data_IF_451829788122
#
_entry.id   IF_451829788122
#
_cell.length_a   1.000
_cell.length_b   1.000
_cell.length_c   1.000
_cell.angle_alpha   90.00
_cell.angle_beta   90.00
_cell.angle_gamma   90.00
#
_symmetry.space_group_name_H-M   'P 1'
#
loop_
_entity.id
_entity.type
_entity.pdbx_description
1 polymer ?
#
# COMPACT_ATOMS: atom_id res chain seq x y z
N UNK A 1 0.68 -43.23 -69.89
CA UNK A 1 0.21 -42.02 -70.09
C UNK A 1 0.17 -41.72 -68.17
N UNK A 2 1.15 -40.89 -67.90
CA UNK A 2 1.79 -41.10 -66.11
C UNK A 2 1.19 -39.59 -65.54
N UNK A 3 0.07 -39.59 -64.86
CA UNK A 3 0.14 -38.49 -63.70
C UNK A 3 0.71 -38.49 -62.42
N UNK A 4 2.00 -37.82 -62.40
CA UNK A 4 2.72 -37.53 -61.20
C UNK A 4 1.83 -36.57 -60.19
N UNK A 5 1.39 -36.99 -59.16
CA UNK A 5 0.35 -36.30 -58.44
C UNK A 5 1.80 -35.71 -57.48
N UNK A 6 1.73 -33.86 -57.38
CA UNK A 6 3.23 -33.64 -56.12
C UNK A 6 2.57 -33.40 -55.39
N UNK A 7 2.46 -34.25 -54.05
CA UNK A 7 2.32 -33.61 -52.48
C UNK A 7 3.06 -32.54 -52.15
N UNK A 8 2.72 -31.43 -52.31
CA UNK A 8 2.43 -30.00 -51.63
C UNK A 8 2.68 -30.42 -50.38
N UNK A 9 3.65 -30.65 -49.23
CA UNK A 9 3.66 -30.45 -48.04
C UNK A 9 3.80 -29.41 -47.48
N UNK A 10 2.64 -28.67 -46.86
CA UNK A 10 2.66 -27.16 -46.02
C UNK A 10 3.18 -27.73 -44.98
N UNK A 11 5.08 -27.22 -44.54
CA UNK A 11 5.15 -26.50 -43.38
C UNK A 11 4.63 -25.46 -42.35
N UNK A 12 3.50 -25.87 -41.31
CA UNK A 12 3.12 -24.70 -40.28
C UNK A 12 4.28 -24.41 -39.36
N UNK A 13 5.00 -23.11 -39.93
CA UNK A 13 5.93 -23.03 -38.87
C UNK A 13 4.76 -21.97 -37.99
N UNK A 14 4.55 -22.89 -36.63
CA UNK A 14 3.93 -21.77 -35.68
C UNK A 14 5.11 -20.68 -35.32
N UNK A 15 4.99 -19.91 -35.33
CA UNK A 15 5.55 -18.05 -34.89
C UNK A 15 5.19 -18.52 -33.61
N UNK A 16 5.72 -19.19 -32.40
CA UNK A 16 5.21 -18.99 -30.87
C UNK A 16 5.60 -17.30 -30.70
N UNK A 17 4.81 -16.75 -30.85
CA UNK A 17 5.07 -15.38 -30.17
C UNK A 17 5.61 -15.62 -28.57
N UNK A 18 6.64 -15.25 -28.32
CA UNK A 18 7.06 -14.71 -26.56
C UNK A 18 6.31 -13.38 -26.47
N UNK A 19 5.32 -13.84 -25.60
CA UNK A 19 4.69 -12.13 -24.83
C UNK A 19 5.88 -12.21 -24.31
N UNK A 20 6.61 -10.82 -24.71
CA UNK A 20 7.60 -10.24 -23.94
C UNK A 20 6.82 -10.10 -22.35
N UNK A 21 7.48 -10.43 -21.67
CA UNK A 21 7.07 -10.28 -20.26
C UNK A 21 7.79 -8.91 -19.98
N UNK A 22 7.23 -7.35 -20.00
CA UNK A 22 7.89 -6.44 -19.72
C UNK A 22 7.94 -6.47 -18.21
N UNK A 23 9.28 -6.87 -17.84
CA UNK A 23 9.84 -6.76 -16.67
C UNK A 23 9.72 -5.15 -16.40
N UNK A 24 9.36 -4.78 -15.46
CA UNK A 24 9.24 -3.41 -15.22
C UNK A 24 11.06 -2.48 -15.34
N UNK A 25 11.13 -1.61 -16.23
CA UNK A 25 12.48 -1.40 -16.19
C UNK A 25 12.73 -0.32 -14.79
N UNK A 26 13.81 -0.60 -14.25
CA UNK A 26 14.09 0.72 -13.22
C UNK A 26 15.58 -0.20 -12.86
N UNK A 27 15.98 0.39 -11.48
CA UNK A 27 17.16 0.20 -10.76
C UNK A 27 16.26 -0.69 -9.70
N UNK A 28 17.66 -1.59 -9.51
CA UNK A 28 17.34 -2.97 -7.99
C UNK A 28 17.00 -2.21 -6.81
N UNK A 29 16.35 -2.48 -5.87
CA UNK A 29 15.97 -1.71 -4.82
C UNK A 29 17.19 -2.17 -4.11
N UNK A 30 18.12 -0.88 -3.57
CA UNK A 30 19.45 -1.51 -2.90
C UNK A 30 19.46 -2.03 -1.35
N UNK A 31 20.30 -2.79 -1.41
CA UNK A 31 20.86 -3.41 0.07
C UNK A 31 21.51 -2.13 1.05
N UNK A 32 21.25 -2.37 2.31
CA UNK A 32 21.86 -1.51 3.10
C UNK A 32 23.50 -1.39 3.06
N UNK A 33 24.23 -0.16 2.96
CA UNK A 33 25.62 0.11 2.82
C UNK A 33 25.65 0.77 4.04
N UNK A 34 27.03 0.63 4.98
CA UNK A 34 27.29 1.29 6.15
C UNK A 34 25.96 1.67 7.00
N UNK A 35 24.65 0.52 7.30
CA UNK A 35 23.78 0.59 7.89
C UNK A 35 22.69 1.78 7.32
N UNK A 36 22.51 2.07 5.97
CA UNK A 36 21.96 2.93 5.40
C UNK A 36 21.30 2.79 3.87
N UNK A 37 20.33 2.47 3.96
CA UNK A 37 19.14 2.03 2.42
C UNK A 37 18.78 3.71 2.20
N UNK A 38 19.36 3.87 1.13
CA UNK A 38 19.28 5.06 0.51
C UNK A 38 18.67 5.11 -0.95
N UNK A 39 17.49 5.51 -1.32
CA UNK A 39 16.69 5.76 -2.76
C UNK A 39 16.49 7.49 -3.35
N UNK A 40 17.32 7.60 -3.86
CA UNK A 40 17.66 9.00 -4.92
C UNK A 40 16.46 9.26 -6.09
N UNK A 41 15.95 10.19 -6.16
CA UNK A 41 15.32 10.69 -7.30
C UNK A 41 16.18 10.41 -9.02
N UNK A 42 16.94 10.41 -8.96
CA UNK A 42 17.60 10.48 -9.87
C UNK A 42 17.96 8.90 -10.61
N UNK A 43 18.28 8.11 -9.39
CA UNK A 43 17.94 6.53 -10.15
C UNK A 43 16.29 6.07 -10.09
N UNK A 44 15.45 6.96 -10.08
CA UNK A 44 13.98 6.11 -9.46
C UNK A 44 13.62 5.96 -11.68
N UNK A 45 13.03 4.71 -11.80
CA UNK A 45 11.78 4.09 -10.61
C UNK A 45 12.89 2.99 -10.23
N UNK A 46 12.98 2.75 -8.56
CA UNK A 46 13.30 0.98 -8.23
C UNK A 46 12.38 0.25 -8.57
N UNK A 47 13.06 -1.08 -8.61
CA UNK A 47 12.05 -1.95 -8.50
C UNK A 47 12.64 -3.34 -7.32
N UNK A 48 11.73 -3.45 -6.84
CA UNK A 48 11.78 -4.21 -5.59
C UNK A 48 11.02 -5.83 -6.01
N UNK A 49 11.57 -6.23 -6.53
CA UNK A 49 11.18 -7.76 -6.99
C UNK A 49 10.89 -8.87 -6.10
N UNK A 50 11.41 -9.01 -5.07
CA UNK A 50 11.30 -9.86 -3.57
C UNK A 50 10.99 -8.86 -2.32
N UNK A 51 10.88 -9.98 -0.88
CA UNK A 51 10.62 -9.16 0.54
C UNK A 51 12.02 -8.67 0.41
N UNK A 52 12.57 -7.70 1.29
CA UNK A 52 13.27 -6.70 1.70
C UNK A 52 13.44 -6.37 3.11
N UNK A 53 14.12 -6.62 3.94
CA UNK A 53 14.04 -6.43 5.68
C UNK A 53 15.05 -5.13 5.56
N UNK A 54 14.63 -4.23 6.09
CA UNK A 54 15.48 -3.08 6.49
C UNK A 54 16.05 -3.23 8.06
N UNK A 55 16.76 -3.69 8.19
CA UNK A 55 17.03 -4.12 9.70
C UNK A 55 16.80 -3.59 10.71
N UNK A 56 16.79 -3.69 12.23
CA UNK A 56 17.39 -3.15 13.30
C UNK A 56 18.06 -1.83 13.45
N UNK A 57 19.39 -2.06 12.70
CA UNK A 57 20.11 -1.31 13.10
C UNK A 57 20.31 -0.39 11.45
N UNK A 58 19.68 -0.48 10.67
CA UNK A 58 19.76 0.08 9.13
C UNK A 58 18.92 1.63 9.61
N UNK A 59 18.68 2.39 8.62
CA UNK A 59 18.06 3.31 8.45
C UNK A 59 17.62 3.53 6.21
N UNK A 60 16.13 3.30 6.33
CA UNK A 60 16.00 3.83 5.13
C UNK A 60 15.39 5.10 4.99
N UNK A 61 16.25 5.90 3.77
CA UNK A 61 16.07 7.23 3.41
C UNK A 61 15.00 7.23 2.42
N UNK A 62 14.07 7.70 1.87
CA UNK A 62 13.50 7.95 0.71
C UNK A 62 13.50 9.52 0.10
N UNK A 63 14.03 9.88 -0.86
CA UNK A 63 14.40 11.51 -1.40
C UNK A 63 12.82 11.68 -1.91
N UNK A 64 12.42 12.94 -2.46
CA UNK A 64 11.05 13.27 -2.82
C UNK A 64 11.23 12.72 -4.76
N UNK A 65 9.82 12.26 -5.50
CA UNK A 65 9.85 12.46 -6.42
C UNK A 65 10.00 10.47 -6.90
N UNK A 66 10.64 9.62 -5.59
CA UNK A 66 11.22 8.41 -5.52
C UNK A 66 9.96 7.32 -6.27
N UNK A 67 10.26 6.75 -6.90
CA UNK A 67 9.13 5.85 -7.91
C UNK A 67 9.37 4.15 -7.24
N UNK A 68 9.22 3.39 -5.99
CA UNK A 68 9.10 2.19 -6.27
C UNK A 68 8.16 0.87 -6.70
N UNK A 69 8.46 0.33 -7.63
CA UNK A 69 7.58 -0.93 -8.35
C UNK A 69 8.22 -1.90 -7.49
N UNK A 70 7.09 -2.70 -7.02
CA UNK A 70 6.40 -3.88 -6.25
C UNK A 70 6.40 -4.59 -7.29
N UNK A 71 7.56 -5.96 -7.08
CA UNK A 71 6.80 -6.97 -7.83
C UNK A 71 5.90 -8.11 -6.90
N UNK A 72 5.53 -9.23 -7.24
CA UNK A 72 3.91 -10.04 -7.55
C UNK A 72 4.90 -10.74 -5.96
N UNK A 73 3.32 -10.39 -5.19
CA UNK A 73 4.70 -10.95 -3.59
C UNK A 73 5.42 -10.28 -2.50
N UNK A 74 6.11 -8.99 -3.21
CA UNK A 74 7.17 -8.17 -2.78
C UNK A 74 6.75 -7.78 -1.37
N UNK A 75 7.73 -7.68 -0.32
CA UNK A 75 7.27 -7.06 0.87
C UNK A 75 8.38 -6.29 1.25
N UNK A 76 7.98 -5.05 1.86
CA UNK A 76 9.14 -3.78 2.46
C UNK A 76 8.75 -4.23 3.98
N UNK A 77 9.76 -4.26 4.42
CA UNK A 77 9.77 -4.29 5.93
C UNK A 77 10.64 -3.70 6.43
N UNK A 78 10.08 -2.88 7.39
CA UNK A 78 11.50 -1.58 7.89
C UNK A 78 11.19 -2.53 9.50
N UNK A 79 11.95 -2.63 10.25
CA UNK A 79 12.69 -3.18 11.77
C UNK A 79 13.35 -1.85 12.34
N UNK A 80 14.29 -1.05 11.58
CA UNK A 80 15.01 -0.21 11.78
C UNK A 80 13.94 1.40 11.54
N UNK A 81 15.00 2.19 11.24
CA UNK A 81 14.46 3.78 11.09
C UNK A 81 14.04 4.19 9.96
N UNK A 82 12.78 5.19 9.53
CA UNK A 82 12.50 5.12 8.16
C UNK A 82 12.26 6.61 8.35
N UNK A 83 12.76 7.10 6.94
CA UNK A 83 12.24 8.64 6.40
C UNK A 83 12.07 8.40 5.21
N UNK A 84 10.73 9.11 5.26
CA UNK A 84 10.12 8.92 3.62
C UNK A 84 9.83 10.66 3.78
N UNK A 85 10.57 11.10 2.67
CA UNK A 85 10.30 13.00 2.81
C UNK A 85 9.92 13.38 1.33
N UNK A 86 8.84 12.75 0.69
CA UNK A 86 7.66 13.55 -0.76
C UNK A 86 7.78 14.77 -0.06
N UNK A 87 7.24 15.53 -1.32
CA UNK A 87 6.67 16.48 -1.31
C UNK A 87 5.41 16.93 -1.93
N UNK A 88 4.66 18.02 -2.08
CA UNK A 88 3.43 17.96 -3.08
C UNK A 88 3.74 17.70 -4.43
N UNK A 89 4.69 18.34 -4.49
CA UNK A 89 5.22 18.67 -5.93
C UNK A 89 6.00 17.33 -6.75
N UNK A 90 6.87 16.61 -6.01
CA UNK A 90 7.62 15.24 -6.02
C UNK A 90 7.00 14.06 -4.92
N UNK A 91 5.66 13.27 -4.81
CA UNK A 91 5.55 12.65 -3.93
C UNK A 91 6.39 11.18 -4.28
N UNK A 92 6.63 11.09 -2.93
CA UNK A 92 6.91 8.85 -3.39
C UNK A 92 6.33 8.24 -3.46
N UNK A 93 5.60 7.36 -4.26
CA UNK A 93 4.85 6.17 -4.81
C UNK A 93 5.60 5.02 -4.63
N UNK A 94 4.42 4.51 -3.91
CA UNK A 94 4.92 2.62 -4.03
C UNK A 94 3.58 2.30 -4.62
N UNK A 95 4.03 1.38 -5.76
CA UNK A 95 2.88 0.83 -6.32
C UNK A 95 3.58 -1.15 -6.90
N UNK A 96 2.26 -1.61 -7.31
CA UNK A 96 2.28 -2.72 -8.01
C UNK A 96 2.89 -2.54 -9.23
N UNK A 97 3.79 -4.08 -9.36
CA UNK A 97 4.27 -3.51 -11.10
C UNK A 97 3.20 -3.63 -12.27
N UNK A 98 1.42 -4.28 -11.57
CA UNK A 98 0.98 -4.62 -12.33
C UNK A 98 -0.73 -3.75 -11.60
N UNK A 99 -1.71 -3.64 -12.03
CA UNK A 99 -2.69 -2.90 -12.06
C UNK A 99 -3.59 -3.52 -10.72
N UNK A 100 -3.44 -5.05 -10.16
CA UNK A 100 -3.34 -5.68 -9.20
C UNK A 100 -3.03 -5.61 -8.09
N UNK A 101 -3.58 -5.80 -7.00
CA UNK A 101 -3.45 -5.63 -5.31
C UNK A 101 -2.20 -7.06 -5.36
N UNK A 102 -0.83 -7.33 -5.52
CA UNK A 102 -0.46 -8.32 -5.77
C UNK A 102 0.61 -8.70 -4.58
N UNK A 103 1.10 -7.73 -4.36
CA UNK A 103 2.16 -7.57 -3.27
C UNK A 103 2.05 -7.52 -1.67
N UNK A 104 3.07 -7.95 -0.98
CA UNK A 104 2.07 -7.86 0.28
C UNK A 104 2.33 -6.92 1.22
N UNK A 105 2.65 -5.61 0.55
CA UNK A 105 2.90 -4.40 1.77
C UNK A 105 4.02 -3.98 1.90
N UNK A 106 3.54 -2.65 2.98
CA UNK A 106 4.67 -2.12 3.53
C UNK A 106 4.87 -2.08 4.62
N UNK A 107 5.81 -3.01 5.72
CA UNK A 107 5.59 -2.88 7.01
C UNK A 107 6.53 -2.54 8.27
N UNK A 108 5.97 -1.56 9.11
CA UNK A 108 6.83 -0.84 10.00
C UNK A 108 6.34 -2.04 11.09
N UNK A 109 7.76 -1.99 11.81
CA UNK A 109 7.25 -3.69 12.63
C UNK A 109 8.48 -3.26 13.78
N UNK A 110 7.91 -3.22 14.79
CA UNK A 110 8.82 -2.63 16.15
C UNK A 110 9.98 -1.73 16.24
N UNK A 111 9.53 -0.69 15.36
CA UNK A 111 11.00 0.28 14.93
C UNK A 111 10.74 0.72 16.53
N UNK A 112 12.18 0.97 17.08
CA UNK A 112 12.52 1.58 18.30
C UNK A 112 12.10 3.12 18.08
N UNK A 113 12.38 3.58 16.91
CA UNK A 113 12.42 5.01 16.97
C UNK A 113 10.91 5.54 16.43
N UNK A 114 10.44 6.62 16.68
CA UNK A 114 8.99 7.09 15.64
C UNK A 114 9.83 7.51 14.39
N UNK A 115 8.42 6.58 13.66
CA UNK A 115 8.67 7.02 12.09
C UNK A 115 8.25 8.27 11.54
N UNK A 116 8.57 9.18 10.29
CA UNK A 116 7.80 10.35 9.91
C UNK A 116 8.00 9.90 8.51
N UNK A 117 6.53 10.07 7.76
CA UNK A 117 6.28 9.83 6.50
C UNK A 117 5.95 10.76 6.04
N UNK A 118 6.22 11.41 5.09
CA UNK A 118 5.16 12.61 4.25
C UNK A 118 5.27 12.38 2.84
N UNK A 119 3.60 12.85 2.49
CA UNK A 119 3.88 12.83 0.90
C UNK A 119 4.24 11.59 0.07
N UNK A 120 3.46 10.45 0.94
CA UNK A 120 3.57 9.05 -0.21
C UNK A 120 2.35 8.53 -0.46
N UNK A 121 2.27 7.30 -1.82
CA UNK A 121 0.78 7.09 -2.39
C UNK A 121 1.58 5.68 -1.91
N UNK A 122 0.54 4.51 -1.75
CA UNK A 122 1.01 3.57 -1.54
C UNK A 122 -0.46 2.56 -2.31
N UNK A 123 -0.19 1.85 -3.32
CA UNK A 123 -1.17 1.66 -4.31
C UNK A 123 -0.93 0.12 -4.43
N UNK A 124 -1.85 -0.82 -4.54
CA UNK A 124 -2.14 -2.13 -5.19
C UNK A 124 -1.63 -2.97 -3.83
N UNK A 125 -1.42 -2.90 -2.30
CA UNK A 125 -1.44 -3.63 -1.50
C UNK A 125 -2.40 -4.62 -0.90
N UNK A 126 -1.64 -5.70 -0.59
CA UNK A 126 -2.04 -6.64 0.13
C UNK A 126 -2.74 -5.67 1.21
N UNK A 127 -1.52 -5.82 2.38
CA UNK A 127 -1.99 -5.05 3.36
C UNK A 127 -0.79 -4.18 3.83
N UNK A 128 -0.37 -2.88 4.20
CA UNK A 128 0.17 -2.21 4.74
C UNK A 128 0.08 -2.19 6.54
N UNK A 129 1.28 -2.39 7.37
CA UNK A 129 1.07 -2.48 8.51
C UNK A 129 1.98 -1.70 9.15
N UNK A 130 2.02 -1.49 10.54
CA UNK A 130 2.40 -0.65 11.60
C UNK A 130 2.33 -1.23 13.11
N UNK A 131 3.09 -2.30 13.80
CA UNK A 131 2.91 -2.97 14.23
C UNK A 131 3.78 -2.51 15.85
N UNK A 132 3.57 -2.63 16.94
CA UNK A 132 4.72 -1.86 17.71
C UNK A 132 5.25 -0.70 17.45
N UNK A 133 5.20 0.19 16.95
CA UNK A 133 5.50 1.46 16.52
C UNK A 133 4.64 2.63 16.32
N UNK A 134 5.57 3.71 16.66
CA UNK A 134 4.78 4.86 17.18
C UNK A 134 4.87 5.69 15.57
N UNK A 135 4.33 6.97 15.25
CA UNK A 135 5.01 7.90 14.54
C UNK A 135 3.96 8.85 14.17
N UNK A 136 4.55 9.33 12.74
CA UNK A 136 3.58 10.73 12.20
C UNK A 136 3.46 10.24 10.52
N UNK A 137 2.49 10.05 10.15
CA UNK A 137 1.96 10.07 8.67
C UNK A 137 1.53 11.26 8.36
N UNK A 138 2.00 12.14 7.45
CA UNK A 138 1.40 13.25 6.84
C UNK A 138 1.05 13.16 5.37
N UNK A 139 0.25 14.01 4.96
CA UNK A 139 -0.65 13.78 3.47
C UNK A 139 0.39 12.67 3.09
N UNK A 140 -0.04 11.27 3.15
CA UNK A 140 -0.13 9.66 2.91
C UNK A 140 -1.09 9.10 2.38
N UNK A 141 -1.49 8.66 1.40
CA UNK A 141 -2.54 8.16 0.65
C UNK A 141 -2.32 6.93 0.17
N UNK A 142 -3.61 5.80 0.79
CA UNK A 142 -3.70 4.69 0.47
C UNK A 142 -4.73 4.31 -0.38
N UNK A 143 -4.31 4.11 -1.41
CA UNK A 143 -5.38 3.53 -2.92
C UNK A 143 -5.54 2.07 -3.15
N UNK A 144 -6.49 1.68 -3.65
CA UNK A 144 -6.66 0.21 -4.56
C UNK A 144 -5.91 -0.84 -3.14
N UNK A 145 -5.89 -0.77 -1.94
CA UNK A 145 -5.15 -2.06 -1.23
C UNK A 145 -6.72 -2.42 -0.75
N UNK A 146 -6.39 -3.71 -0.11
CA UNK A 146 -6.54 -4.55 0.07
C UNK A 146 -7.05 -4.26 1.40
N UNK A 147 -5.61 -4.35 2.54
CA UNK A 147 -6.34 -3.25 3.83
C UNK A 147 -5.09 -1.84 3.85
N UNK A 148 -5.83 -0.74 3.45
CA UNK A 148 -5.07 0.13 3.53
C UNK A 148 -4.09 0.46 4.46
N UNK A 149 -4.82 0.59 6.20
CA UNK A 149 -2.86 0.61 7.31
C UNK A 149 -3.83 -0.08 8.00
N UNK A 150 -2.89 -1.46 8.58
CA UNK A 150 -3.43 -1.95 9.29
C UNK A 150 -2.30 -1.01 10.44
N UNK A 151 -2.98 -0.66 12.16
CA UNK A 151 -2.71 -0.77 12.79
C UNK A 151 -1.94 -1.69 14.08
N UNK A 152 -1.25 -2.35 14.76
CA UNK A 152 -1.33 -3.31 15.60
C UNK A 152 -0.74 -3.17 16.81
N UNK A 153 -0.90 -3.20 18.00
CA UNK A 153 -0.15 -3.15 19.42
C UNK A 153 0.66 -1.61 19.11
N UNK A 154 0.34 -1.02 18.12
CA UNK A 154 0.47 0.41 18.56
C UNK A 154 0.41 1.57 19.12
N UNK A 155 1.08 2.28 19.93
CA UNK A 155 0.71 3.36 21.44
C UNK A 155 0.33 4.46 20.33
N UNK A 156 0.70 5.06 19.47
CA UNK A 156 0.41 6.49 19.50
C UNK A 156 1.11 6.57 17.55
N UNK A 157 -0.15 6.74 16.53
CA UNK A 157 0.13 6.38 15.33
C UNK A 157 -0.86 7.78 14.66
N UNK A 158 -0.13 8.98 14.28
CA UNK A 158 -0.87 10.23 13.45
C UNK A 158 -0.99 10.04 12.54
N UNK A 159 -2.18 10.26 11.73
CA UNK A 159 -3.30 10.27 10.38
C UNK A 159 -3.09 11.98 10.48
N UNK A 160 -2.30 12.86 9.78
CA UNK A 160 -2.11 14.09 9.67
C UNK A 160 -2.53 13.97 8.24
N UNK A 161 -3.84 14.84 7.59
CA UNK A 161 -4.09 14.67 6.41
C UNK A 161 -4.24 13.95 5.02
N UNK A 162 -4.37 12.59 6.08
CA UNK A 162 -4.04 11.49 4.93
C UNK A 162 -5.48 11.55 4.16
N UNK A 163 -5.38 9.89 3.17
CA UNK A 163 -6.23 9.85 2.56
C UNK A 163 -6.33 8.29 2.12
N UNK A 164 -7.83 7.94 2.74
CA UNK A 164 -7.82 6.66 2.68
C UNK A 164 -9.18 6.31 1.13
N UNK A 165 -8.83 5.79 0.03
CA UNK A 165 -10.16 5.62 -0.77
C UNK A 165 -9.15 4.13 -1.75
N UNK A 166 -10.77 3.82 -1.90
CA UNK A 166 -10.79 2.48 -2.99
C UNK A 166 -10.68 1.33 -2.60
N UNK A 167 -10.34 1.23 -0.86
CA UNK A 167 -9.26 -0.03 -0.40
C UNK A 167 -10.50 -1.07 0.01
N UNK A 168 -10.39 -1.65 0.29
CA UNK A 168 -11.52 -3.12 0.87
C UNK A 168 -11.41 -2.66 2.36
N UNK A 169 -10.77 -2.73 3.42
CA UNK A 169 -10.49 -1.72 4.45
C UNK A 169 -9.63 -0.52 4.65
N UNK A 170 -9.88 0.50 4.69
CA UNK A 170 -9.60 1.57 4.55
C UNK A 170 -7.87 1.34 5.72
N UNK A 171 -8.67 1.90 7.59
CA UNK A 171 -8.43 1.58 8.57
C UNK A 171 -8.50 0.35 9.21
N UNK A 172 -7.74 -0.66 9.86
CA UNK A 172 -8.06 -1.38 10.96
C UNK A 172 -6.90 -1.05 11.98
N UNK A 173 -7.70 -0.86 13.29
CA UNK A 173 -6.57 -0.77 14.63
C UNK A 173 -7.15 -1.82 15.47
N UNK A 174 -6.07 -2.72 15.62
CA UNK A 174 -6.18 -3.50 17.25
C UNK A 174 -5.38 -3.80 18.43
N UNK A 175 -5.60 -3.36 19.31
CA UNK A 175 -4.86 -3.29 20.64
C UNK A 175 -3.59 -2.02 20.28
N UNK A 176 -4.26 -0.95 19.42
CA UNK A 176 -3.62 0.26 19.07
C UNK A 176 -4.33 1.84 19.54
N UNK A 177 -3.29 2.50 19.13
CA UNK A 177 -3.84 4.10 19.30
C UNK A 177 -4.01 4.87 17.51
N UNK A 178 -5.19 5.63 17.11
CA UNK A 178 -4.64 6.33 16.21
C UNK A 178 -5.55 7.67 16.80
N UNK A 179 -4.57 8.78 16.23
CA UNK A 179 -4.59 10.12 16.10
C UNK A 179 -4.74 10.77 14.81
N UNK A 180 -6.79 11.19 14.40
CA UNK A 180 -6.52 11.06 13.18
C UNK A 180 -6.63 12.87 12.80
N UNK A 181 -6.15 13.84 12.15
CA UNK A 181 -6.33 15.06 11.99
C UNK A 181 -6.33 15.59 10.51
N UNK A 182 -7.57 15.72 10.05
CA UNK A 182 -8.26 16.25 8.63
C UNK A 182 -7.85 15.35 7.86
N UNK A 183 -8.01 13.54 8.22
CA UNK A 183 -7.73 12.28 7.26
C UNK A 183 -9.11 12.21 6.84
N UNK A 184 -9.10 11.63 5.43
CA UNK A 184 -10.34 11.60 4.81
C UNK A 184 -10.30 10.30 4.10
N UNK A 185 -11.20 9.28 5.03
CA UNK A 185 -11.81 8.39 4.82
C UNK A 185 -12.72 7.81 3.72
N UNK A 186 -12.89 7.75 2.82
CA UNK A 186 -14.04 7.41 1.87
C UNK A 186 -14.00 6.63 0.42
N UNK A 187 -14.80 6.12 0.12
CA UNK A 187 -14.84 5.34 -1.40
C UNK A 187 -14.50 3.69 -0.93
N UNK A 188 -14.28 3.31 0.44
CA UNK A 188 -14.14 2.10 0.50
C UNK A 188 -15.34 1.16 0.88
N UNK A 189 -14.96 0.04 1.22
CA UNK A 189 -15.64 -0.83 1.29
C UNK A 189 -16.15 -0.80 2.68
N UNK A 190 -15.14 -0.79 3.60
CA UNK A 190 -14.95 -0.81 4.98
C UNK A 190 -13.76 0.96 5.39
N UNK A 191 -14.65 1.58 6.23
CA UNK A 191 -14.06 2.78 6.26
C UNK A 191 -12.55 2.44 7.40
N UNK A 192 -13.33 2.95 8.93
CA UNK A 192 -12.24 2.62 10.21
C UNK A 192 -12.81 1.52 10.82
N UNK A 193 -12.15 0.52 11.10
CA UNK A 193 -12.80 -0.72 12.18
C UNK A 193 -11.89 -0.79 13.20
N UNK A 194 -12.49 -0.63 14.27
CA UNK A 194 -11.68 -0.60 15.57
C UNK A 194 -11.98 -2.38 16.36
N UNK A 195 -11.21 -2.96 15.82
CA UNK A 195 -10.82 -4.25 16.98
C UNK A 195 -10.96 -3.99 18.19
N UNK A 196 -10.72 -5.50 18.96
CA UNK A 196 -10.64 -5.37 20.45
C UNK A 196 -9.24 -4.58 20.99
N UNK A 197 -9.38 -3.49 22.06
CA UNK A 197 -8.46 -2.48 22.51
C UNK A 197 -8.23 -1.30 21.75
N UNK A 198 -8.74 -1.64 20.19
CA UNK A 198 -8.27 -0.04 18.97
C UNK A 198 -9.06 1.06 19.87
N UNK A 199 -8.40 2.51 19.45
CA UNK A 199 -8.55 3.42 19.77
C UNK A 199 -8.52 4.24 18.83
N UNK A 200 -9.33 5.26 18.43
CA UNK A 200 -9.52 6.48 17.15
C UNK A 200 -9.30 8.23 18.91
N UNK A 201 -8.26 9.08 18.30
CA UNK A 201 -8.48 10.35 18.47
C UNK A 201 -8.92 10.81 17.50
N UNK A 202 -9.25 12.73 17.91
CA UNK A 202 -9.13 13.32 17.05
C UNK A 202 -10.68 13.51 15.58
N UNK A 203 -10.37 14.35 14.77
CA UNK A 203 -11.42 14.11 13.58
C UNK A 203 -11.99 13.02 13.12
N UNK A 204 -13.02 12.62 12.59
CA UNK A 204 -13.67 11.46 12.43
C UNK A 204 -14.87 11.99 11.36
N UNK A 205 -15.05 13.34 11.05
CA UNK A 205 -16.22 14.24 10.19
C UNK A 205 -15.79 13.71 8.63
N UNK A 206 -14.63 13.68 8.25
CA UNK A 206 -14.07 13.24 7.27
C UNK A 206 -14.05 11.58 6.93
N UNK A 207 -14.58 10.89 7.64
CA UNK A 207 -14.84 9.22 7.33
C UNK A 207 -16.30 9.08 7.50
N UNK A 208 -16.50 8.87 6.07
CA UNK A 208 -17.89 9.28 5.33
C UNK A 208 -18.03 8.47 3.86
N UNK A 209 -19.02 7.71 3.48
CA UNK A 209 -19.34 7.72 2.26
C UNK A 209 -18.58 6.45 2.08
N UNK A 210 -18.22 5.21 2.95
CA UNK A 210 -17.98 4.16 2.20
C UNK A 210 -19.13 3.41 2.16
N UNK A 211 -18.65 1.77 1.67
CA UNK A 211 -20.01 1.23 1.36
C UNK A 211 -20.57 0.74 2.27
N UNK A 212 -19.82 -0.42 2.87
CA UNK A 212 -20.72 -0.94 4.41
C UNK A 212 -20.83 -0.82 5.56
N UNK A 213 -19.61 0.30 5.73
CA UNK A 213 -19.24 1.05 6.87
C UNK A 213 -18.62 2.08 6.96
N UNK A 214 -19.00 3.26 7.74
CA UNK A 214 -17.74 4.22 8.14
C UNK A 214 -16.90 4.01 9.14
N UNK A 215 -17.15 3.77 10.08
CA UNK A 215 -16.55 3.28 11.23
C UNK A 215 -17.58 2.15 12.37
N UNK A 216 -16.50 1.02 12.26
CA UNK A 216 -17.50 -0.06 12.71
C UNK A 216 -16.28 -0.52 14.36
N UNK A 217 -16.75 -0.67 15.39
CA UNK A 217 -15.86 -1.34 16.65
C UNK A 217 -16.50 -2.07 17.39
N UNK A 218 -15.80 -3.00 17.69
CA UNK A 218 -15.86 -4.04 18.58
C UNK A 218 -16.40 -3.80 20.18
N UNK A 219 -15.62 -2.77 20.36
CA UNK A 219 -15.81 -2.14 21.87
C UNK A 219 -17.80 -2.07 21.92
N UNK A 220 -18.27 -2.33 23.14
CA UNK A 220 -19.66 -1.74 23.07
C UNK A 220 -19.89 -0.25 23.51
N UNK A 221 -18.53 0.56 23.64
CA UNK A 221 -18.52 1.86 24.44
C UNK A 221 -19.07 3.11 23.37
N UNK A 222 -18.91 2.46 22.22
CA UNK A 222 -18.41 3.40 21.10
C UNK A 222 -19.80 4.06 20.31
N UNK A 223 -20.44 5.33 20.95
CA UNK A 223 -21.81 6.09 20.38
C UNK A 223 -21.34 6.51 19.73
N UNK A 224 -20.92 5.94 18.27
CA UNK A 224 -20.99 6.52 16.95
C UNK A 224 -22.12 6.97 16.50
N UNK A 225 -22.85 8.20 15.80
CA UNK A 225 -24.26 8.20 15.30
C UNK A 225 -23.99 7.73 14.13
N UNK A 226 -25.30 6.67 13.85
CA UNK A 226 -25.29 6.07 13.01
C UNK A 226 -25.76 6.98 11.67
N UNK A 227 -25.21 7.58 11.13
CA UNK A 227 -25.11 8.06 9.63
C UNK A 227 -25.92 7.01 8.84
N UNK A 228 -26.62 6.89 8.09
CA UNK A 228 -27.36 5.82 7.47
C UNK A 228 -26.48 6.04 5.83
N UNK A 229 -25.65 5.22 5.03
CA UNK A 229 -24.69 5.38 3.66
C UNK A 229 -26.04 5.16 2.85
N UNK A 230 -25.93 6.19 1.89
CA UNK A 230 -26.74 5.82 0.43
C UNK A 230 -26.37 5.07 0.39
N UNK A 231 -26.59 3.94 -0.32
CA UNK A 231 -26.20 3.01 -1.43
C UNK A 231 -25.84 3.50 -2.98
N UNK A 232 -24.63 4.00 -2.92
CA UNK A 232 -24.12 4.49 -4.65
C UNK A 232 -23.57 3.19 -5.13
N UNK A 233 -24.24 3.07 -6.26
CA UNK A 233 -23.93 1.53 -7.12
C UNK A 233 -22.41 2.01 -7.34
N UNK A 234 -21.30 0.86 -6.68
CA UNK A 234 -20.16 0.71 -7.01
C UNK A 234 -19.72 -0.82 -7.25
N UNK A 235 -20.54 -1.62 -8.23
CA UNK A 235 -19.99 -2.89 -8.42
C UNK A 235 -19.10 -3.23 -9.12
N UNK A 236 -17.81 -2.27 -9.55
CA UNK A 236 -16.66 -2.74 -9.79
C UNK A 236 -15.18 -3.17 -8.95
N UNK A 237 -15.48 -2.66 -7.29
CA UNK A 237 -14.50 -2.59 -6.35
C UNK A 237 -14.65 -4.34 -6.29
N UNK A 238 -15.44 -5.09 -5.67
CA UNK A 238 -15.77 -6.46 -5.48
C UNK A 238 -15.12 -7.57 -6.37
N UNK A 239 -14.90 -7.44 -7.62
CA UNK A 239 -13.93 -8.00 -8.78
C UNK A 239 -12.67 -7.80 -8.87
N UNK A 240 -12.43 -6.57 -8.12
CA UNK A 240 -10.59 -6.73 -8.04
C UNK A 240 -9.79 -7.21 -6.82
N UNK A 241 -10.70 -8.05 -6.33
CA UNK A 241 -10.09 -8.22 -4.50
C UNK A 241 -10.33 -9.69 -4.76
#
# INVERSE_FOLDING_TARGET
MNLFMRSSVLAFVSILAMADLSIASGMPFPVAENGKVLLQEKDSPYVLEQGVVVGENDSLVIEPGVTVLMGEFAKLMIQGTIKIAGTNEKPVVFCGSDSVANWNGFHIMSSARPFEIKNLTVENAFRNTIFRSSGTLENVSFFNNYYGLWVDESPDVTLARCTFARNRYAISVRAGRIVSNGTSVSENVYGLYLESGGKLDGDTDLIRNNLESDIRSEAADLKLSKKRVRRNVWHNIESRF
#
